data_IF_404851550175
#
_entry.id   IF_404851550175
#
_cell.length_a   1.000
_cell.length_b   1.000
_cell.length_c   1.000
_cell.angle_alpha   90.00
_cell.angle_beta   90.00
_cell.angle_gamma   90.00
#
_symmetry.space_group_name_H-M   'P 1'
#
loop_
_entity.id
_entity.type
_entity.pdbx_description
1 polymer ?
#
# COMPACT_ATOMS: atom_id res chain seq x y z
N UNK A 1 9.50 -7.64 28.31
CA UNK A 1 8.70 -9.18 27.87
C UNK A 1 7.49 -8.48 27.71
N UNK A 2 6.92 -9.71 27.09
CA UNK A 2 5.54 -9.03 25.78
C UNK A 2 4.44 -9.47 26.98
N UNK A 3 3.73 -9.36 26.15
CA UNK A 3 2.16 -9.35 26.73
C UNK A 3 1.24 -10.49 26.14
N UNK A 4 1.96 -11.56 25.29
CA UNK A 4 1.32 -12.90 25.01
C UNK A 4 0.54 -13.63 26.42
N UNK A 5 -0.60 -13.96 25.58
CA UNK A 5 -1.21 -14.70 26.15
C UNK A 5 -1.01 -16.21 26.27
N UNK A 6 -0.69 -16.92 27.37
CA UNK A 6 -0.18 -18.37 27.62
C UNK A 6 -0.68 -18.93 26.81
N UNK A 7 0.23 -20.15 25.71
CA UNK A 7 0.07 -20.80 24.47
C UNK A 7 -0.44 -19.85 23.24
N UNK A 8 -0.03 -18.62 23.35
CA UNK A 8 -0.71 -17.80 22.10
C UNK A 8 0.72 -17.39 21.32
N UNK A 9 2.12 -17.77 21.66
CA UNK A 9 3.46 -16.95 21.14
C UNK A 9 4.01 -18.74 20.93
N UNK A 10 4.92 -18.55 19.65
CA UNK A 10 6.10 -18.99 19.37
C UNK A 10 7.41 -18.33 19.05
N UNK A 11 8.35 -19.05 19.17
CA UNK A 11 9.99 -18.52 19.23
C UNK A 11 9.82 -18.52 17.42
N UNK A 12 10.38 -17.74 16.70
CA UNK A 12 10.93 -17.87 15.86
C UNK A 12 12.49 -18.36 15.55
N UNK A 13 12.37 -19.72 14.52
CA UNK A 13 13.69 -20.17 14.21
C UNK A 13 14.53 -19.41 13.19
N UNK A 14 14.06 -18.67 13.20
CA UNK A 14 15.28 -17.92 11.82
C UNK A 14 15.72 -16.34 12.47
N UNK A 15 15.05 -16.18 13.37
CA UNK A 15 15.14 -13.99 13.40
C UNK A 15 15.09 -13.98 15.30
N UNK A 16 15.04 -15.23 15.62
CA UNK A 16 14.67 -15.35 17.59
C UNK A 16 13.22 -14.54 18.21
N UNK A 17 12.68 -13.87 17.00
CA UNK A 17 11.96 -13.22 17.39
C UNK A 17 10.56 -13.68 18.12
N UNK A 18 9.78 -13.39 19.07
CA UNK A 18 8.28 -13.53 19.39
C UNK A 18 7.32 -13.25 18.58
N UNK A 19 6.50 -14.99 18.47
CA UNK A 19 5.84 -14.50 17.56
C UNK A 19 4.20 -15.00 18.06
N UNK A 20 3.37 -14.03 18.02
CA UNK A 20 1.71 -14.35 18.30
C UNK A 20 1.04 -15.15 17.19
N UNK A 21 0.63 -16.15 17.41
CA UNK A 21 0.28 -17.15 16.54
C UNK A 21 -1.14 -16.88 16.27
N UNK A 22 -1.97 -16.06 17.09
CA UNK A 22 -3.53 -15.44 16.73
C UNK A 22 -2.56 -14.10 15.18
N UNK A 23 -1.59 -12.99 15.57
CA UNK A 23 -1.59 -12.62 14.25
C UNK A 23 -0.75 -13.29 13.19
N UNK A 24 -0.14 -14.26 13.24
CA UNK A 24 0.32 -14.98 12.36
C UNK A 24 -0.57 -15.71 11.28
N UNK A 25 -1.94 -16.22 12.11
CA UNK A 25 -3.25 -16.52 11.14
C UNK A 25 -3.23 -15.55 10.26
N UNK A 26 -3.31 -14.50 10.93
CA UNK A 26 -4.15 -13.44 9.56
C UNK A 26 -2.69 -12.85 8.63
N UNK A 27 -1.99 -12.87 8.95
CA UNK A 27 -0.38 -12.52 8.61
C UNK A 27 -0.73 -13.13 6.97
N UNK A 28 -1.03 -14.64 7.69
CA UNK A 28 -0.34 -15.87 6.09
C UNK A 28 -2.02 -15.56 6.05
N UNK A 29 -3.29 -15.58 6.02
CA UNK A 29 -4.27 -15.26 5.40
C UNK A 29 -4.77 -14.16 4.49
N UNK A 30 -3.93 -12.92 4.82
CA UNK A 30 -3.80 -11.43 4.00
C UNK A 30 -2.54 -12.01 3.20
N UNK A 31 -1.44 -12.10 3.39
CA UNK A 31 -0.50 -12.48 2.32
C UNK A 31 -0.90 -13.63 1.29
N UNK A 32 -1.27 -14.87 1.60
CA UNK A 32 -2.17 -15.32 0.69
C UNK A 32 -2.79 -14.68 -0.10
N UNK A 33 -3.99 -14.27 0.21
CA UNK A 33 -5.06 -13.68 -0.38
C UNK A 33 -4.21 -12.31 -1.37
N UNK A 34 -2.83 -11.84 -0.60
CA UNK A 34 -2.47 -10.65 -1.70
C UNK A 34 -1.74 -11.62 -2.84
N UNK A 35 -1.06 -12.59 -2.15
CA UNK A 35 -0.75 -13.02 -3.85
C UNK A 35 -1.37 -14.54 -4.45
N UNK A 36 -2.66 -14.63 -4.65
CA UNK A 36 -4.06 -14.81 -4.96
C UNK A 36 -4.28 -13.66 -6.72
N UNK A 37 -4.50 -12.57 -5.23
CA UNK A 37 -4.94 -11.36 -6.43
C UNK A 37 -4.30 -11.22 -7.27
N UNK A 38 -2.96 -10.70 -6.85
CA UNK A 38 -1.69 -10.35 -7.62
C UNK A 38 -1.42 -11.03 -8.67
N UNK A 39 -1.70 -12.62 -8.76
CA UNK A 39 -1.64 -13.27 -9.38
C UNK A 39 -2.36 -13.30 -10.72
N UNK A 40 -3.79 -13.21 -10.12
CA UNK A 40 -4.99 -12.66 -11.24
C UNK A 40 -4.62 -11.56 -12.02
N UNK A 41 -4.41 -10.84 -11.32
CA UNK A 41 -4.65 -9.65 -11.98
C UNK A 41 -3.23 -9.44 -12.86
N UNK A 42 -2.20 -10.62 -12.90
CA UNK A 42 -1.04 -10.66 -13.69
C UNK A 42 -0.99 -11.72 -14.67
N UNK A 43 -2.03 -12.59 -14.41
CA UNK A 43 -2.97 -13.12 -15.76
C UNK A 43 -3.34 -12.38 -16.46
N UNK A 44 -4.39 -11.22 -16.25
CA UNK A 44 -5.43 -10.39 -16.99
C UNK A 44 -4.19 -9.19 -17.19
N UNK A 45 -3.16 -8.90 -16.75
CA UNK A 45 -1.83 -8.01 -17.52
C UNK A 45 -1.71 -8.74 -18.66
N UNK A 46 -1.30 -10.13 -18.65
CA UNK A 46 -0.74 -10.70 -19.91
C UNK A 46 -1.83 -10.73 -20.78
N UNK A 47 -3.13 -10.71 -20.59
CA UNK A 47 -4.53 -10.93 -21.54
C UNK A 47 -4.32 -9.32 -22.48
N UNK A 48 -4.29 -8.57 -21.37
CA UNK A 48 -4.04 -7.32 -21.91
C UNK A 48 -2.98 -6.49 -22.56
N UNK A 49 -2.05 -7.09 -22.56
CA UNK A 49 -0.55 -7.14 -23.13
C UNK A 49 -0.92 -7.88 -24.25
N UNK A 50 -0.93 -8.98 -24.56
CA UNK A 50 -0.71 -9.44 -25.72
C UNK A 50 -1.86 -9.23 -26.56
N UNK A 51 -3.42 -8.73 -25.93
CA UNK A 51 -4.16 -7.68 -27.17
C UNK A 51 -3.62 -6.80 -27.76
N UNK A 52 -2.99 -5.73 -26.82
CA UNK A 52 -2.25 -4.43 -27.21
C UNK A 52 -1.29 -4.69 -28.32
N UNK A 53 -0.83 -6.14 -28.58
CA UNK A 53 0.43 -6.38 -29.36
C UNK A 53 -0.08 -6.43 -31.06
N UNK A 54 -0.10 -5.53 -32.06
CA UNK A 54 -0.55 -5.28 -33.45
C UNK A 54 -0.59 -7.07 -34.07
N UNK A 55 0.45 -7.67 -33.80
CA UNK A 55 0.24 -9.11 -34.27
C UNK A 55 -0.84 -10.25 -33.55
N UNK A 56 -1.23 -10.00 -32.38
CA UNK A 56 -2.15 -11.06 -31.21
C UNK A 56 -2.86 -9.63 -30.50
N UNK A 57 -4.07 -10.67 -31.22
CA UNK A 57 -5.15 -9.73 -30.48
C UNK A 57 -6.30 -10.27 -29.98
N UNK A 58 -5.80 -10.77 -28.80
CA UNK A 58 -6.92 -12.01 -28.45
C UNK A 58 -8.32 -11.43 -27.65
N UNK A 59 -8.18 -10.59 -26.96
CA UNK A 59 -9.80 -9.98 -26.83
C UNK A 59 -10.38 -9.25 -27.55
N UNK A 60 -11.83 -9.09 -28.04
CA UNK A 60 -12.69 -8.93 -28.16
C UNK A 60 -12.59 -7.18 -27.08
N UNK A 61 -13.27 -6.41 -28.02
CA UNK A 61 -13.39 -4.87 -27.29
C UNK A 61 -14.04 -5.04 -25.76
N UNK A 62 -14.96 -5.57 -25.44
CA UNK A 62 -15.89 -5.60 -24.08
C UNK A 62 -15.09 -6.27 -23.34
N UNK A 63 -14.28 -7.52 -23.65
CA UNK A 63 -13.47 -8.46 -23.17
C UNK A 63 -12.19 -7.53 -22.37
N UNK A 64 -12.04 -7.04 -23.42
CA UNK A 64 -10.67 -6.42 -22.89
C UNK A 64 -10.92 -4.97 -22.14
N UNK A 65 -12.17 -4.20 -22.11
CA UNK A 65 -12.26 -3.31 -20.77
C UNK A 65 -12.75 -4.53 -19.53
N UNK A 66 -13.60 -5.13 -19.72
CA UNK A 66 -14.00 -5.96 -18.68
C UNK A 66 -12.11 -6.43 -17.79
N UNK A 67 -11.73 -6.82 -19.08
CA UNK A 67 -10.43 -7.39 -18.00
C UNK A 67 -9.15 -6.50 -17.55
N UNK A 68 -9.80 -5.25 -18.30
CA UNK A 68 -8.63 -4.14 -17.57
C UNK A 68 -9.17 -3.96 -16.78
N UNK A 69 -10.72 -4.14 -16.13
CA UNK A 69 -11.36 -3.47 -14.87
C UNK A 69 -10.82 -4.07 -13.87
N UNK A 70 -11.06 -5.73 -13.86
CA UNK A 70 -10.49 -6.33 -13.08
C UNK A 70 -9.04 -6.44 -12.89
N UNK A 71 -8.35 -6.22 -13.59
CA UNK A 71 -6.50 -6.36 -13.55
C UNK A 71 -6.77 -4.95 -12.87
N UNK A 72 -7.37 -3.77 -13.22
CA UNK A 72 -6.74 -2.70 -12.33
C UNK A 72 -7.28 -2.66 -10.80
N UNK A 73 -8.16 -3.46 -10.55
CA UNK A 73 -8.84 -3.92 -9.20
C UNK A 73 -7.75 -4.39 -8.26
N UNK A 74 -7.40 -5.48 -9.10
CA UNK A 74 -6.59 -6.89 -8.58
C UNK A 74 -5.29 -6.31 -8.14
N UNK A 75 -4.95 -5.74 -9.04
CA UNK A 75 -3.49 -5.20 -8.55
C UNK A 75 -2.91 -3.54 -8.08
N UNK A 76 -4.13 -2.64 -8.35
CA UNK A 76 -3.79 -1.96 -8.15
C UNK A 76 -5.09 -1.38 -6.42
N UNK A 77 -5.80 -1.96 -6.31
CA UNK A 77 -6.36 -2.58 -4.78
C UNK A 77 -6.29 -3.22 -3.87
N UNK A 78 -6.63 -4.90 -4.69
CA UNK A 78 -6.83 -5.76 -3.49
C UNK A 78 -5.76 -6.36 -3.49
N UNK A 79 -4.71 -6.65 -3.81
CA UNK A 79 -3.23 -7.28 -3.44
C UNK A 79 -2.53 -6.34 -3.08
N UNK A 80 -2.53 -5.30 -2.71
CA UNK A 80 -1.79 -4.14 -2.28
C UNK A 80 -2.35 -4.09 -0.59
N UNK A 81 -3.68 -3.85 -0.49
CA UNK A 81 -4.10 -3.53 0.45
C UNK A 81 -4.10 -5.28 1.70
N UNK A 82 -4.63 -6.23 0.44
CA UNK A 82 -4.37 -7.04 1.36
C UNK A 82 -2.85 -7.89 1.94
N UNK A 83 -1.82 -7.19 1.35
CA UNK A 83 -0.51 -7.21 1.38
C UNK A 83 -0.03 -5.76 2.81
N UNK A 84 -0.24 -5.06 2.73
CA UNK A 84 -0.39 -4.07 3.37
C UNK A 84 -1.21 -4.31 5.06
N UNK A 85 -2.33 -4.69 4.91
CA UNK A 85 -2.63 -5.50 6.76
C UNK A 85 -1.95 -6.19 7.50
N UNK A 86 -1.21 -7.60 6.09
CA UNK A 86 -0.73 -8.25 6.56
C UNK A 86 0.96 -7.46 7.17
N UNK A 87 1.35 -6.50 6.59
CA UNK A 87 2.46 -5.84 7.30
C UNK A 87 2.22 -5.34 8.13
N UNK A 88 1.16 -4.50 8.52
CA UNK A 88 0.67 -3.76 9.35
C UNK A 88 0.14 -4.92 10.82
N UNK A 89 0.24 -5.87 10.76
CA UNK A 89 0.13 -6.74 12.18
C UNK A 89 1.35 -7.50 12.00
N UNK A 90 1.80 -7.34 11.26
CA UNK A 90 3.20 -8.33 11.24
C UNK A 90 4.30 -7.04 12.10
N UNK A 91 4.09 -5.82 11.51
CA UNK A 91 5.26 -5.31 12.62
C UNK A 91 4.76 -4.74 14.15
N UNK A 92 3.33 -4.40 14.12
CA UNK A 92 3.08 -4.17 15.52
C UNK A 92 2.52 -4.80 16.78
N UNK A 93 3.03 -6.81 16.02
CA UNK A 93 3.29 -7.39 17.00
C UNK A 93 4.13 -7.96 16.99
N UNK A 94 4.79 -8.58 15.88
CA UNK A 94 6.55 -8.92 16.04
C UNK A 94 7.38 -8.04 16.36
N UNK A 95 7.13 -7.14 16.02
CA UNK A 95 8.45 -5.88 16.19
C UNK A 95 8.51 -5.44 17.52
N UNK A 96 7.23 -5.50 18.30
CA UNK A 96 6.84 -4.38 19.11
C UNK A 96 6.51 -5.83 20.35
N UNK A 97 6.78 -6.79 19.72
CA UNK A 97 6.96 -8.00 20.89
C UNK A 97 5.45 -8.00 21.62
N UNK A 98 4.40 -7.97 21.20
CA UNK A 98 2.90 -7.36 21.49
C UNK A 98 2.11 -8.65 20.73
N UNK A 99 0.92 -8.97 21.86
CA UNK A 99 -0.34 -9.83 21.12
C UNK A 99 -1.21 -8.87 20.14
N UNK A 100 -1.80 -9.69 19.09
CA UNK A 100 -2.89 -8.45 18.66
C UNK A 100 -4.00 -7.86 19.54
N UNK A 101 -4.10 -6.99 19.36
CA UNK A 101 -5.78 -6.64 19.90
C UNK A 101 -6.71 -7.52 20.05
N UNK A 102 -7.40 -7.47 19.07
CA UNK A 102 -9.09 -7.60 19.21
C UNK A 102 -8.66 -9.13 18.12
N UNK A 103 -8.51 -10.21 18.52
CA UNK A 103 -8.43 -11.33 17.24
C UNK A 103 -10.04 -11.23 16.46
N UNK A 104 -11.27 -11.43 17.10
CA UNK A 104 -12.30 -11.06 16.09
C UNK A 104 -12.63 -9.98 15.12
N UNK A 105 -12.09 -8.53 15.50
CA UNK A 105 -11.82 -7.84 14.62
C UNK A 105 -10.85 -8.10 13.67
N UNK A 106 -9.98 -8.98 13.52
CA UNK A 106 -9.08 -9.20 12.60
C UNK A 106 -10.05 -10.32 11.90
N UNK A 107 -10.72 -11.39 12.33
CA UNK A 107 -11.51 -12.41 11.71
C UNK A 107 -12.82 -11.36 10.73
N UNK A 108 -13.27 -10.69 11.18
CA UNK A 108 -14.40 -9.80 10.38
C UNK A 108 -13.44 -8.77 9.63
N UNK A 109 -13.06 -8.60 9.64
CA UNK A 109 -11.56 -7.14 8.44
C UNK A 109 -11.86 -8.59 7.69
N UNK A 110 -11.01 -9.74 7.73
CA UNK A 110 -10.43 -10.36 6.80
C UNK A 110 -11.88 -10.90 5.67
N UNK A 111 -13.01 -11.66 6.78
CA UNK A 111 -14.21 -11.82 5.62
C UNK A 111 -14.51 -11.06 4.66
N UNK A 112 -14.77 -9.55 5.35
CA UNK A 112 -15.36 -8.76 4.99
C UNK A 112 -14.71 -8.00 3.66
N UNK A 113 -12.81 -8.08 3.94
CA UNK A 113 -12.16 -8.50 2.62
C UNK A 113 -12.38 -9.07 1.63
N UNK A 114 -12.37 -10.12 1.87
CA UNK A 114 -12.32 -11.21 0.79
C UNK A 114 -13.82 -11.72 0.06
N UNK A 115 -13.94 -11.22 0.99
CA UNK A 115 -15.88 -11.24 0.63
C UNK A 115 -16.25 -9.75 -0.35
N UNK A 116 -15.72 -8.86 0.06
CA UNK A 116 -15.70 -7.53 -0.70
C UNK A 116 -14.92 -7.71 -2.72
N UNK A 117 -14.06 -8.30 -1.76
CA UNK A 117 -12.82 -8.67 -3.51
C UNK A 117 -13.97 -9.55 -4.53
N UNK A 118 -14.33 -11.08 -3.62
CA UNK A 118 -14.91 -12.12 -4.82
C UNK A 118 -16.35 -11.57 -5.21
N UNK A 119 -16.87 -10.60 -4.62
CA UNK A 119 -17.92 -10.20 -5.52
C UNK A 119 -17.80 -9.22 -6.24
N UNK A 120 -17.03 -8.06 -6.43
CA UNK A 120 -16.12 -7.30 -7.13
C UNK A 120 -15.92 -7.84 -8.39
N UNK A 121 -15.09 -8.59 -8.42
CA UNK A 121 -14.35 -9.82 -9.65
C UNK A 121 -15.28 -10.84 -10.07
N UNK A 122 -16.10 -11.09 -9.39
CA UNK A 122 -17.71 -11.59 -9.50
C UNK A 122 -18.32 -10.81 -10.76
N UNK A 123 -18.58 -9.89 -10.73
CA UNK A 123 -19.38 -8.64 -11.02
C UNK A 123 -19.11 -8.09 -12.49
N UNK A 124 -17.60 -7.77 -11.73
CA UNK A 124 -16.55 -7.59 -13.52
C UNK A 124 -16.80 -8.48 -14.59
N UNK A 125 -16.60 -9.62 -13.70
CA UNK A 125 -16.72 -10.74 -14.77
C UNK A 125 -17.87 -11.61 -15.60
N UNK A 126 -18.75 -11.33 -14.96
CA UNK A 126 -19.97 -11.56 -15.18
C UNK A 126 -21.14 -10.24 -16.18
N UNK A 127 -19.90 -9.33 -16.85
CA UNK A 127 -20.36 -8.16 -17.32
C UNK A 127 -21.16 -7.18 -16.67
N UNK A 128 -21.17 -6.78 -15.53
CA UNK A 128 -22.01 -6.07 -14.71
C UNK A 128 -21.06 -4.70 -14.44
N UNK A 129 -19.81 -4.45 -14.67
CA UNK A 129 -19.05 -3.29 -14.30
C UNK A 129 -17.93 -3.35 -15.39
N UNK A 130 -18.00 -2.98 -16.41
CA UNK A 130 -17.28 -2.62 -17.88
C UNK A 130 -16.74 -1.27 -17.64
N UNK A 131 -15.88 -0.57 -16.14
CA UNK A 131 -16.33 0.90 -16.20
C UNK A 131 -15.08 1.69 -15.55
N UNK A 132 -13.74 0.65 -15.57
CA UNK A 132 -12.33 0.32 -15.19
C UNK A 132 -12.55 0.75 -13.49
N UNK A 133 -11.39 0.57 -13.19
CA UNK A 133 -11.06 0.72 -11.35
C UNK A 133 -11.54 2.13 -10.82
N UNK A 134 -11.29 3.13 -11.64
CA UNK A 134 -11.88 4.19 -11.57
C UNK A 134 -13.49 4.65 -11.21
N UNK A 135 -14.17 3.96 -12.18
CA UNK A 135 -15.65 3.89 -11.89
C UNK A 135 -16.14 5.57 -11.83
N UNK A 136 -15.80 5.81 -13.20
CA UNK A 136 -16.36 7.40 -13.24
C UNK A 136 -17.69 7.63 -14.45
N UNK A 137 -18.88 7.92 -12.93
CA UNK A 137 -19.61 8.76 -14.08
C UNK A 137 -19.18 9.73 -15.16
N UNK A 138 -20.29 9.13 -16.09
CA UNK A 138 -21.42 8.74 -16.19
C UNK A 138 -21.58 7.08 -16.45
N UNK A 139 -20.66 6.49 -16.12
CA UNK A 139 -20.41 5.20 -16.49
C UNK A 139 -20.98 4.27 -14.92
N UNK A 140 -22.39 3.82 -15.35
CA UNK A 140 -23.09 3.33 -14.16
C UNK A 140 -22.48 1.50 -14.42
N UNK A 141 -22.28 1.18 -12.88
CA UNK A 141 -22.06 -0.54 -12.60
C UNK A 141 -22.83 -0.75 -12.24
N UNK A 142 -23.25 -2.31 -11.98
CA UNK A 142 -24.12 -2.90 -10.62
C UNK A 142 -23.82 -2.72 -9.55
N UNK A 143 -25.05 -2.27 -9.20
CA UNK A 143 -24.61 -1.73 -7.46
C UNK A 143 -23.95 -2.60 -6.41
N UNK A 144 -23.96 -4.24 -6.84
CA UNK A 144 -23.17 -5.21 -6.24
C UNK A 144 -21.53 -4.91 -6.46
N UNK A 145 -21.11 -4.27 -7.24
CA UNK A 145 -19.38 -3.92 -7.72
C UNK A 145 -19.33 -2.82 -6.69
N UNK A 146 -19.93 -1.84 -6.59
CA UNK A 146 -19.73 -0.71 -5.19
C UNK A 146 -19.64 -1.01 -4.47
N UNK A 147 -20.89 -1.89 -3.90
CA UNK A 147 -20.93 -2.51 -2.59
C UNK A 147 -19.87 -3.29 -2.66
N UNK A 148 -18.82 -3.99 -3.24
CA UNK A 148 -18.19 -5.02 -2.98
C UNK A 148 -16.88 -4.13 -2.55
N UNK A 149 -16.50 -3.26 -3.50
CA UNK A 149 -15.58 -2.36 -2.70
C UNK A 149 -15.53 -1.53 -1.37
N UNK A 150 -17.02 -1.35 -1.28
CA UNK A 150 -17.25 -0.68 0.19
C UNK A 150 -16.97 -1.98 1.47
N UNK A 151 -17.52 -3.07 1.17
CA UNK A 151 -17.05 -3.81 1.66
C UNK A 151 -15.78 -4.33 2.04
N UNK A 152 -15.15 -4.15 1.14
CA UNK A 152 -13.36 -4.35 1.57
C UNK A 152 -12.63 -3.40 2.00
N UNK A 153 -12.99 -2.03 1.18
CA UNK A 153 -12.38 -0.80 2.45
C UNK A 153 -12.69 -0.95 3.89
N UNK A 154 -14.29 -1.11 4.18
CA UNK A 154 -14.71 -1.24 5.59
C UNK A 154 -13.67 -2.37 6.37
N UNK A 155 -13.48 -3.47 5.51
CA UNK A 155 -13.09 -4.58 6.03
C UNK A 155 -11.35 -3.90 6.19
N UNK A 156 -10.50 -3.69 5.09
CA UNK A 156 -9.58 -3.05 5.90
C UNK A 156 -9.24 -1.96 7.12
N UNK A 157 -10.40 -0.75 6.61
CA UNK A 157 -10.30 0.01 8.40
C UNK A 157 -10.22 -0.74 9.39
N UNK A 158 -11.22 -2.01 9.77
CA UNK A 158 -10.84 -2.75 11.09
C UNK A 158 -9.63 -3.31 10.89
N UNK A 159 -8.95 -3.76 9.67
CA UNK A 159 -7.57 -4.26 9.81
C UNK A 159 -6.68 -2.76 10.20
N UNK A 160 -7.16 -1.77 10.22
CA UNK A 160 -5.87 -0.78 10.28
C UNK A 160 -6.51 -0.09 12.21
N UNK A 161 -7.61 0.22 12.53
CA UNK A 161 -7.93 -0.26 13.74
C UNK A 161 -7.70 -1.03 14.50
N UNK A 162 -7.61 -2.24 14.22
CA UNK A 162 -7.03 -3.18 14.70
C UNK A 162 -5.46 -3.11 14.74
N UNK A 163 -4.55 -2.74 14.06
CA UNK A 163 -3.29 -1.97 14.30
C UNK A 163 -2.96 -0.62 15.47
N UNK A 164 -3.92 0.27 15.30
CA UNK A 164 -3.70 1.03 16.43
C UNK A 164 -3.91 0.43 17.68
N UNK A 165 -4.96 -0.38 17.71
CA UNK A 165 -5.25 -0.66 19.52
C UNK A 165 -4.04 -1.59 19.82
N UNK A 166 -3.40 -2.36 18.54
CA UNK A 166 -1.89 -3.28 19.03
C UNK A 166 -1.05 -2.67 19.68
N UNK A 167 -0.76 -1.30 18.70
CA UNK A 167 0.40 -0.26 19.20
C UNK A 167 -0.14 1.04 20.89
N UNK A 168 -1.59 0.71 20.86
CA UNK A 168 -1.93 1.30 21.75
C UNK A 168 -1.56 0.41 23.49
N UNK A 169 -2.36 -1.07 22.71
CA UNK A 169 -1.50 -2.25 23.96
C UNK A 169 -0.31 -2.29 24.29
N UNK A 170 0.26 -2.50 23.07
CA UNK A 170 2.18 -2.17 22.88
C UNK A 170 2.71 -1.51 24.33
N UNK A 171 2.17 0.31 23.50
CA UNK A 171 2.41 1.47 24.70
C UNK A 171 1.98 0.73 26.87
N UNK A 172 0.76 0.66 26.68
CA UNK A 172 0.44 0.33 27.54
C UNK A 172 0.89 -0.69 28.79
N UNK A 173 0.95 -1.55 28.27
CA UNK A 173 1.34 -3.16 28.63
C UNK A 173 2.88 -2.87 28.47
N UNK A 174 3.77 -1.78 28.23
CA UNK A 174 5.34 -1.69 28.02
C UNK A 174 5.98 -2.92 27.54
N UNK A 175 5.70 -3.32 26.31
CA UNK A 175 6.29 -4.55 25.72
C UNK A 175 7.50 -3.91 24.98
N UNK A 176 7.96 -2.59 24.52
CA UNK A 176 9.06 -1.93 24.77
C UNK A 176 8.97 -0.53 25.30
N UNK A 177 10.45 0.02 24.71
CA UNK A 177 10.57 1.11 25.66
C UNK A 177 10.87 2.48 24.28
N UNK A 178 10.76 2.87 24.95
CA UNK A 178 10.93 4.61 24.22
C UNK A 178 10.55 5.01 22.83
N UNK A 179 10.70 5.06 21.67
CA UNK A 179 10.28 5.14 20.39
C UNK A 179 10.06 3.96 20.12
N UNK A 180 8.86 3.87 18.55
CA UNK A 180 8.76 2.69 18.19
C UNK A 180 9.61 2.69 17.12
N UNK A 181 9.83 1.37 16.75
CA UNK A 181 11.31 1.40 15.81
C UNK A 181 10.98 2.17 14.26
N UNK A 182 12.07 2.20 13.54
CA UNK A 182 11.32 3.22 12.41
C UNK A 182 10.91 2.00 11.46
N UNK A 183 10.67 1.17 11.02
CA UNK A 183 9.53 0.36 10.72
C UNK A 183 8.18 0.44 11.00
N UNK A 184 8.07 0.39 12.55
CA UNK A 184 6.31 0.35 12.67
C UNK A 184 6.56 1.91 12.50
N UNK A 185 7.45 2.84 13.14
CA UNK A 185 7.05 4.44 12.54
C UNK A 185 6.42 4.44 11.67
N UNK A 186 7.16 3.79 10.21
CA UNK A 186 6.75 3.88 8.60
C UNK A 186 5.32 3.23 8.27
N UNK A 187 5.63 2.04 9.00
CA UNK A 187 3.66 1.12 9.03
C UNK A 187 2.44 1.87 9.41
N UNK A 188 3.64 3.08 10.71
CA UNK A 188 1.95 4.28 11.65
C UNK A 188 1.71 5.17 10.58
N UNK A 189 2.92 5.79 9.74
CA UNK A 189 2.39 6.67 8.64
C UNK A 189 1.64 6.29 7.47
N UNK A 190 2.02 4.78 6.82
CA UNK A 190 1.14 4.33 6.49
C UNK A 190 -0.87 3.58 6.36
N UNK A 191 -0.79 3.45 7.79
CA UNK A 191 -1.77 3.52 8.37
C UNK A 191 -2.43 4.69 8.91
N UNK A 192 -2.01 6.09 9.16
CA UNK A 192 -2.76 7.35 9.07
C UNK A 192 -3.13 7.56 7.70
N UNK A 193 -2.21 7.40 6.32
CA UNK A 193 -2.97 7.44 5.24
C UNK A 193 -3.81 7.02 5.00
N UNK A 194 -3.95 5.92 5.16
CA UNK A 194 -4.73 4.40 4.33
C UNK A 194 -6.18 5.11 5.77
N UNK A 195 -6.37 5.80 6.50
CA UNK A 195 -7.53 5.98 7.11
C UNK A 195 -8.25 7.37 6.61
N UNK A 196 -7.41 8.40 5.92
CA UNK A 196 -7.62 9.58 5.39
C UNK A 196 -7.99 8.68 3.87
N UNK A 197 -7.28 8.11 3.45
CA UNK A 197 -7.50 7.48 2.48
C UNK A 197 -9.74 6.98 1.82
N UNK A 198 -9.65 5.66 2.83
CA UNK A 198 -10.65 4.85 2.98
C UNK A 198 -11.82 6.18 3.31
N UNK A 199 -11.64 7.11 3.98
CA UNK A 199 -12.84 8.54 4.19
C UNK A 199 -13.05 8.99 2.87
N UNK A 200 -11.93 9.28 2.01
CA UNK A 200 -12.51 9.50 1.12
C UNK A 200 -13.39 8.69 0.13
N UNK A 201 -12.66 7.46 -0.15
CA UNK A 201 -13.34 6.48 -0.84
C UNK A 201 -14.72 5.91 0.31
N UNK A 202 -15.16 6.39 1.07
CA UNK A 202 -16.34 6.01 1.76
C UNK A 202 -17.58 7.47 1.31
N UNK A 203 -16.70 8.32 1.30
CA UNK A 203 -17.38 9.82 0.55
C UNK A 203 -17.91 10.06 -0.70
N UNK A 204 -16.93 9.20 -1.40
CA UNK A 204 -17.39 8.69 -2.95
C UNK A 204 -17.69 7.56 -3.61
N UNK A 205 -17.65 6.82 -2.84
CA UNK A 205 -18.47 5.44 -3.41
C UNK A 205 -19.85 5.37 -2.37
N UNK A 206 -20.16 5.74 -1.31
CA UNK A 206 -21.58 5.50 -0.76
C UNK A 206 -22.50 6.12 -1.68
N UNK A 207 -22.14 7.59 -1.91
CA UNK A 207 -23.11 8.19 -2.51
C UNK A 207 -23.63 7.37 -4.25
N UNK A 208 -22.46 6.85 -4.80
CA UNK A 208 -22.24 6.58 -5.82
C UNK A 208 -22.95 4.86 -6.30
N UNK A 209 -22.76 4.29 -4.70
CA UNK A 209 -23.80 3.21 -4.85
C UNK A 209 -24.96 3.36 -4.57
N UNK A 210 -25.81 3.94 -3.65
CA UNK A 210 -26.89 5.11 -3.59
C UNK A 210 -27.39 5.64 -5.03
N UNK A 211 -26.54 5.59 -5.67
CA UNK A 211 -27.03 6.62 -7.59
C UNK A 211 -27.05 4.86 -8.24
N UNK A 212 -26.15 3.98 -7.86
CA UNK A 212 -26.19 3.10 -8.69
C UNK A 212 -27.79 1.87 -8.51
N UNK A 213 -28.17 2.44 -6.99
CA UNK A 213 -29.59 1.41 -6.63
C UNK A 213 -30.52 2.46 -6.93
N UNK A 214 -30.48 3.30 -7.41
CA UNK A 214 -31.23 4.87 -7.80
C UNK A 214 -32.05 5.27 -6.89
N UNK A 215 -31.57 5.50 -5.71
CA UNK A 215 -31.58 6.59 -4.79
C UNK A 215 -31.69 7.81 -4.75
N UNK A 216 -30.19 8.19 -5.47
CA UNK A 216 -29.73 8.76 -6.11
C UNK A 216 -29.95 9.49 -7.58
N UNK A 217 -30.64 10.49 -8.00
CA UNK A 217 -30.67 10.98 -9.20
C UNK A 217 -29.44 10.80 -10.31
N UNK A 218 -28.04 12.16 -10.07
CA UNK A 218 -27.14 11.84 -10.74
C UNK A 218 -25.75 12.37 -9.80
N UNK A 219 -25.08 11.76 -10.20
CA UNK A 219 -23.55 11.94 -9.42
C UNK A 219 -22.95 13.08 -10.17
N UNK A 220 -22.54 14.43 -9.92
CA UNK A 220 -21.80 15.53 -10.89
C UNK A 220 -20.51 14.33 -10.65
N UNK A 221 -20.13 14.74 -11.95
CA UNK A 221 -18.64 13.66 -12.49
C UNK A 221 -17.26 14.69 -12.09
N UNK A 222 -17.33 15.82 -11.88
CA UNK A 222 -16.47 16.42 -11.58
C UNK A 222 -16.13 16.63 -10.25
N UNK A 223 -17.50 16.61 -9.12
CA UNK A 223 -16.81 16.15 -7.98
C UNK A 223 -16.68 15.07 -7.70
N UNK A 224 -16.99 13.75 -8.24
CA UNK A 224 -16.55 12.36 -8.16
C UNK A 224 -15.40 12.07 -8.33
N UNK A 225 -14.87 13.05 -9.87
CA UNK A 225 -13.07 13.05 -9.84
C UNK A 225 -12.18 13.30 -8.62
N UNK A 226 -12.63 15.11 -8.58
CA UNK A 226 -12.07 15.34 -6.99
C UNK A 226 -11.43 14.71 -5.91
N UNK A 227 -12.93 13.91 -5.60
CA UNK A 227 -12.68 13.08 -4.36
C UNK A 227 -12.53 11.58 -4.52
N UNK A 228 -12.62 11.26 -5.60
CA UNK A 228 -11.99 9.74 -5.82
C UNK A 228 -10.89 9.77 -5.89
N UNK A 229 -9.81 11.39 -6.32
CA UNK A 229 -8.22 11.48 -6.20
C UNK A 229 -7.95 11.40 -4.90
N UNK A 230 -8.75 12.12 -4.21
CA UNK A 230 -8.51 11.78 -2.28
C UNK A 230 -8.49 10.45 -1.79
N UNK A 231 -9.09 9.43 -2.96
CA UNK A 231 -8.89 7.76 -2.42
C UNK A 231 -7.71 7.65 -3.25
N UNK A 232 -7.84 7.44 -4.43
CA UNK A 232 -6.77 6.57 -5.66
C UNK A 232 -5.44 7.16 -5.22
N UNK A 233 -5.02 8.02 -5.43
CA UNK A 233 -3.32 8.86 -5.33
C UNK A 233 -2.98 8.56 -3.88
N UNK A 234 -3.84 8.71 -2.36
CA UNK A 234 -2.68 8.20 -1.19
C UNK A 234 -3.29 6.86 -1.19
N UNK A 235 -3.72 6.17 -1.47
CA UNK A 235 -3.93 4.43 -1.57
C UNK A 235 -2.59 4.19 -2.04
N UNK A 236 -1.84 4.19 -3.17
CA UNK A 236 -0.44 4.00 -3.69
C UNK A 236 0.46 4.57 -2.78
N UNK A 237 0.15 5.66 -2.10
CA UNK A 237 1.50 6.28 -0.99
C UNK A 237 1.30 5.47 0.04
N UNK A 238 0.37 5.05 0.50
CA UNK A 238 -0.07 3.98 1.50
C UNK A 238 1.14 2.46 1.09
N UNK A 239 1.06 2.24 0.06
CA UNK A 239 1.79 1.22 -0.27
C UNK A 239 3.67 1.70 -0.57
N UNK A 240 3.98 2.85 -1.04
CA UNK A 240 5.35 3.42 -0.67
C UNK A 240 5.57 3.51 0.62
N UNK A 241 4.42 4.32 1.88
CA UNK A 241 5.07 4.26 3.05
C UNK A 241 5.37 2.91 3.39
N UNK A 242 4.33 1.74 3.12
CA UNK A 242 5.07 0.56 3.26
C UNK A 242 5.91 0.18 3.11
N UNK A 243 6.04 -0.13 1.59
CA UNK A 243 7.23 -0.61 1.08
C UNK A 243 8.29 0.04 1.71
N UNK A 244 8.50 1.41 1.59
CA UNK A 244 9.76 1.97 2.23
C UNK A 244 9.98 1.55 3.75
N UNK A 245 9.02 1.19 4.43
CA UNK A 245 9.34 0.63 5.98
C UNK A 245 9.98 -0.95 5.81
N UNK A 246 9.63 -1.68 4.55
CA UNK A 246 9.85 -3.17 4.55
C UNK A 246 11.36 -2.96 3.75
N UNK A 247 11.46 -1.98 3.41
CA UNK A 247 13.41 -1.79 2.88
C UNK A 247 14.07 -1.52 3.92
N UNK A 248 13.64 -0.45 5.26
CA UNK A 248 15.02 -0.63 6.20
C UNK A 248 14.63 -2.06 7.16
N UNK A 249 13.29 -2.19 6.85
CA UNK A 249 13.61 -3.77 7.62
C UNK A 249 14.73 -4.74 6.70
N UNK A 250 14.14 -4.86 5.54
CA UNK A 250 14.78 -6.06 5.05
C UNK A 250 16.51 -5.69 5.38
N UNK A 251 17.43 -4.23 4.64
CA UNK A 251 18.55 -3.72 4.81
C UNK A 251 19.13 -4.00 5.92
N UNK A 252 18.19 -4.17 7.37
CA UNK A 252 18.50 -4.36 8.94
C UNK A 252 19.00 -6.17 8.60
N UNK A 253 17.46 -6.72 8.09
CA UNK A 253 18.07 -8.57 8.93
C UNK A 253 18.92 -9.07 7.79
N UNK A 254 19.39 -8.24 6.53
CA UNK A 254 19.94 -8.82 5.40
C UNK A 254 21.43 -8.63 5.32
N UNK A 255 21.82 -7.21 6.40
CA UNK A 255 22.81 -6.74 6.17
C UNK A 255 23.27 -6.10 7.30
N UNK A 256 22.52 -6.36 8.45
CA UNK A 256 22.19 -5.38 9.74
C UNK A 256 22.60 -3.93 9.87
N UNK A 257 21.63 -3.55 8.54
CA UNK A 257 21.79 -1.83 8.16
C UNK A 257 21.61 -1.11 9.61
N UNK A 258 21.42 -0.11 9.67
CA UNK A 258 20.92 0.83 10.45
C UNK A 258 20.48 2.02 9.98
N UNK A 259 19.50 3.03 10.32
CA UNK A 259 19.22 3.96 9.44
C UNK A 259 20.65 5.04 9.78
N UNK A 260 20.69 6.08 8.68
CA UNK A 260 21.90 6.96 9.06
C UNK A 260 21.66 7.69 10.27
N UNK A 261 20.05 8.76 10.34
CA UNK A 261 19.93 9.26 10.70
C UNK A 261 18.26 9.43 11.10
N UNK A 262 17.72 8.65 12.50
CA UNK A 262 16.73 8.37 12.55
C UNK A 262 15.41 9.51 12.64
N UNK A 263 15.97 11.00 13.20
CA UNK A 263 15.14 12.35 12.85
C UNK A 263 14.73 12.11 11.91
N UNK A 264 15.89 12.36 10.47
CA UNK A 264 15.65 12.62 9.04
C UNK A 264 14.50 11.27 8.43
N UNK A 265 14.43 10.32 8.75
CA UNK A 265 14.12 9.34 8.17
C UNK A 265 12.41 8.98 8.87
N UNK A 266 11.96 10.04 9.91
CA UNK A 266 10.93 9.92 10.36
C UNK A 266 10.31 11.29 9.96
N UNK A 267 11.37 12.01 9.78
CA UNK A 267 10.79 13.89 9.02
C UNK A 267 10.07 13.42 7.67
N UNK A 268 11.28 12.43 6.76
CA UNK A 268 10.53 11.85 5.42
C UNK A 268 8.71 11.00 5.51
N UNK A 269 8.85 10.31 6.61
CA UNK A 269 7.63 9.47 6.99
C UNK A 269 6.53 10.94 7.52
N UNK A 270 6.59 11.62 7.81
CA UNK A 270 6.07 13.37 8.67
C UNK A 270 5.43 13.75 7.16
N UNK A 271 6.57 14.49 6.39
CA UNK A 271 6.55 14.29 4.86
C UNK A 271 5.16 13.63 4.12
N UNK A 272 5.55 12.63 3.68
CA UNK A 272 4.42 11.49 3.51
C UNK A 272 3.10 11.78 3.65
N UNK A 273 3.00 11.74 5.27
CA UNK A 273 1.45 12.36 5.68
C UNK A 273 0.89 13.48 5.46
N UNK A 274 1.67 14.59 5.62
CA UNK A 274 1.41 16.15 5.30
C UNK A 274 0.71 16.34 3.55
N UNK A 275 1.75 16.00 2.86
CA UNK A 275 1.85 16.20 1.16
C UNK A 275 1.20 15.49 0.44
N UNK A 276 1.32 13.98 0.62
CA UNK A 276 0.32 13.25 0.06
C UNK A 276 -0.81 13.44 -0.90
N UNK A 277 -1.35 14.04 0.13
CA UNK A 277 -2.91 14.00 0.18
C UNK A 277 -3.27 15.33 -1.20
N UNK A 278 -2.07 16.40 -0.17
CA UNK A 278 -2.52 17.56 -1.67
C UNK A 278 -1.93 17.01 -2.99
N UNK A 279 -0.82 16.20 -2.98
CA UNK A 279 -0.23 15.72 -4.63
C UNK A 279 -1.29 15.22 -5.40
N UNK A 280 -2.40 14.67 -4.61
CA UNK A 280 -3.48 14.19 -5.30
C UNK A 280 -4.10 14.87 -6.80
N UNK A 281 -4.04 16.19 -6.71
CA UNK A 281 -4.50 17.16 -7.69
C UNK A 281 -3.86 17.10 -8.70
N UNK A 282 -2.32 16.69 -9.08
CA UNK A 282 -2.02 16.05 -10.39
C UNK A 282 -2.55 15.15 -11.38
N UNK A 283 -3.34 14.37 -10.60
CA UNK A 283 -4.83 13.56 -11.74
C UNK A 283 -5.88 14.53 -11.98
N UNK A 284 -5.60 16.08 -11.72
CA UNK A 284 -6.95 16.36 -12.53
C UNK A 284 -6.47 17.86 -13.09
N UNK A 285 -4.92 17.72 -13.69
CA UNK A 285 -4.19 18.66 -14.29
C UNK A 285 -5.25 19.39 -15.66
N UNK A 286 -5.70 18.16 -16.03
CA UNK A 286 -6.63 18.64 -17.42
C UNK A 286 -7.99 18.77 -17.28
N UNK A 287 -8.69 19.18 -16.20
CA UNK A 287 -9.92 18.65 -15.60
C UNK A 287 -10.30 20.12 -15.25
N UNK A 288 -11.41 20.11 -16.11
CA UNK A 288 -12.34 21.84 -15.55
C UNK A 288 -12.57 22.09 -14.20
N UNK A 289 -12.80 23.34 -14.03
CA UNK A 289 -13.40 24.19 -12.69
C UNK A 289 -12.66 23.80 -11.60
N UNK A 290 -10.97 23.78 -11.13
CA UNK A 290 -10.10 24.28 -10.49
C UNK A 290 -9.25 24.99 -11.23
N UNK A 291 -8.78 26.34 -10.22
CA UNK A 291 -7.87 27.46 -11.60
C UNK A 291 -6.65 26.46 -11.18
N UNK A 292 -5.71 27.63 -12.27
CA UNK A 292 -4.48 27.40 -12.80
C UNK A 292 -4.10 27.70 -11.43
N UNK A 293 -4.03 28.39 -10.59
CA UNK A 293 -3.10 28.81 -9.11
C UNK A 293 -3.48 27.65 -8.38
N UNK A 294 -4.40 26.94 -8.25
CA UNK A 294 -4.72 25.55 -7.09
C UNK A 294 -3.98 24.47 -8.23
N UNK A 295 -3.81 24.41 -9.32
CA UNK A 295 -3.14 23.34 -10.17
C UNK A 295 -1.45 23.17 -9.72
N UNK A 296 -1.25 24.45 -10.06
CA UNK A 296 0.22 24.97 -9.93
C UNK A 296 1.07 24.40 -8.41
N UNK A 297 0.26 24.88 -7.46
CA UNK A 297 -0.06 25.06 -5.95
C UNK A 297 0.31 23.90 -5.73
N UNK A 298 -0.31 23.04 -5.85
CA UNK A 298 -0.20 21.33 -5.18
C UNK A 298 0.60 20.49 -6.26
N UNK A 299 0.51 20.75 -7.02
CA UNK A 299 1.37 20.01 -8.23
C UNK A 299 2.91 20.40 -8.34
N UNK A 300 3.39 21.50 -7.83
CA UNK A 300 4.73 21.84 -7.70
C UNK A 300 5.04 22.05 -6.51
N UNK A 301 4.44 22.64 -5.85
CA UNK A 301 5.03 22.71 -4.05
C UNK A 301 4.81 21.96 -3.12
N UNK A 302 3.35 21.46 -3.08
CA UNK A 302 3.00 19.92 -2.02
C UNK A 302 3.93 18.64 -2.82
N UNK A 303 3.65 18.21 -4.09
CA UNK A 303 4.32 17.39 -4.91
C UNK A 303 6.18 17.27 -4.33
N UNK A 304 6.44 18.49 -4.53
CA UNK A 304 7.86 18.22 -4.17
C UNK A 304 7.99 17.88 -2.80
N UNK A 305 7.90 18.38 -1.49
CA UNK A 305 7.71 18.07 -0.03
C UNK A 305 7.43 16.42 -0.67
N UNK A 306 6.27 16.05 -0.91
CA UNK A 306 6.18 14.87 -0.86
C UNK A 306 7.52 13.77 -1.43
N UNK A 307 8.10 14.29 -3.12
CA UNK A 307 9.17 13.84 -3.62
C UNK A 307 10.52 13.99 -2.58
N UNK A 308 10.87 15.17 -1.86
CA UNK A 308 12.07 15.05 -1.07
C UNK A 308 11.71 13.86 -0.74
N UNK A 309 11.15 13.70 0.57
CA UNK A 309 10.30 12.66 1.35
C UNK A 309 11.11 11.15 0.49
N UNK A 310 10.29 10.55 -0.37
CA UNK A 310 11.46 9.83 -1.48
C UNK A 310 12.40 9.96 -1.38
N UNK A 311 13.28 10.93 -1.72
CA UNK A 311 14.34 11.10 -2.51
C UNK A 311 15.45 11.21 -0.91
N UNK A 312 14.80 11.41 0.27
CA UNK A 312 15.58 11.33 1.49
C UNK A 312 15.56 9.50 1.93
N UNK A 313 14.66 8.84 1.56
CA UNK A 313 14.39 7.19 1.68
C UNK A 313 14.91 6.66 0.42
N UNK A 314 15.15 7.28 -0.77
CA UNK A 314 15.69 6.08 -1.55
C UNK A 314 17.56 7.21 -1.30
N UNK A 315 17.93 7.94 -0.86
CA UNK A 315 19.38 7.99 -0.69
C UNK A 315 19.79 7.12 0.80
N UNK A 316 18.72 7.45 2.41
CA UNK A 316 19.10 6.49 3.40
C UNK A 316 18.97 5.12 3.32
N UNK A 317 18.23 4.78 3.01
CA UNK A 317 18.26 3.36 2.60
C UNK A 317 19.71 2.61 2.42
N UNK A 318 19.89 2.66 0.64
CA UNK A 318 20.80 1.84 0.52
C UNK A 318 22.58 2.83 0.65
N UNK A 319 22.21 4.03 1.75
CA UNK A 319 23.94 4.61 2.28
C UNK A 319 23.96 3.94 3.41
N UNK A 320 22.67 3.54 3.97
CA UNK A 320 22.89 2.84 5.48
C UNK A 320 23.21 1.24 5.21
N UNK A 321 22.55 0.83 3.97
CA UNK A 321 23.16 -0.51 3.36
C UNK A 321 25.05 -0.46 3.07
N UNK A 322 25.39 0.30 2.19
CA UNK A 322 26.37 0.43 2.43
C UNK A 322 27.51 0.87 3.69
N UNK A 323 27.23 2.04 4.29
CA UNK A 323 27.67 1.91 5.85
C UNK A 323 27.88 0.04 6.61
N UNK A 324 26.94 -0.46 6.46
CA UNK A 324 26.90 -1.71 6.83
C UNK A 324 27.95 -2.43 6.66
N UNK A 325 27.83 -2.91 5.42
CA UNK A 325 28.87 -3.95 4.73
C UNK A 325 30.84 -3.39 4.28
N UNK A 326 30.42 -2.00 4.68
CA UNK A 326 31.62 -1.21 4.76
C UNK A 326 32.02 -1.83 5.96
N UNK A 327 31.34 -1.58 7.46
CA UNK A 327 32.14 -1.68 8.58
C UNK A 327 32.29 -3.24 8.85
N UNK A 328 31.66 -4.31 7.88
CA UNK A 328 32.08 -5.56 7.78
C UNK A 328 33.41 -5.85 7.12
N UNK A 329 34.15 -4.84 5.94
CA UNK A 329 35.27 -5.16 5.70
C UNK A 329 35.12 -4.90 4.05
N UNK A 330 33.84 -4.75 3.59
CA UNK A 330 33.72 -4.71 2.12
C UNK A 330 33.85 -3.34 2.22
N UNK A 331 35.58 -2.80 1.73
CA UNK A 331 35.93 -1.22 1.57
C UNK A 331 36.47 -1.10 0.49
N UNK A 332 36.67 -1.97 -0.69
CA UNK A 332 37.49 -1.82 -1.71
C UNK A 332 36.68 -0.60 -2.63
N UNK A 333 37.63 0.28 -2.86
CA UNK A 333 36.84 1.21 -3.74
C UNK A 333 35.54 1.68 -3.96
N UNK A 334 34.96 2.51 -4.62
CA UNK A 334 33.50 2.91 -4.88
C UNK A 334 32.35 1.89 -4.67
N UNK A 335 32.18 1.00 -5.43
CA UNK A 335 31.62 -0.43 -5.49
C UNK A 335 31.90 -1.71 -4.59
N UNK A 336 33.39 -1.88 -4.52
CA UNK A 336 33.42 -3.21 -3.39
C UNK A 336 32.27 -3.41 -2.25
N UNK A 337 31.24 -2.89 -1.96
CA UNK A 337 29.93 -3.02 -1.27
C UNK A 337 29.45 -3.52 -1.67
N UNK A 338 29.04 -2.92 -2.96
CA UNK A 338 27.71 -3.22 -4.03
C UNK A 338 28.11 -5.40 -4.37
N UNK A 339 29.40 -5.07 -4.74
CA UNK A 339 29.88 -6.53 -5.02
C UNK A 339 29.52 -7.53 -4.18
N UNK A 340 30.08 -7.19 -2.98
CA UNK A 340 30.12 -8.05 -1.94
C UNK A 340 28.49 -8.30 -1.11
N UNK A 341 27.44 -7.71 -1.47
CA UNK A 341 26.42 -7.63 -0.80
C UNK A 341 25.46 -8.86 -0.90
N UNK A 342 24.94 -8.99 -0.58
CA UNK A 342 24.29 -10.80 0.28
C UNK A 342 23.09 -11.16 -1.29
N UNK A 343 23.47 -11.05 -2.53
CA UNK A 343 22.97 -11.04 -3.65
C UNK A 343 22.28 -12.57 -4.19
N UNK A 344 22.68 -13.29 -2.98
CA UNK A 344 21.68 -14.78 -3.07
C UNK A 344 20.70 -14.92 -1.89
N UNK A 345 20.89 -13.79 -0.88
CA UNK A 345 19.50 -13.49 -0.17
C UNK A 345 18.34 -13.17 -1.30
N UNK A 346 17.51 -13.64 -0.93
CA UNK A 346 16.22 -13.35 -1.90
C UNK A 346 15.69 -12.35 -1.13
N UNK A 347 15.60 -11.51 -0.07
CA UNK A 347 14.95 -10.59 0.63
C UNK A 347 16.16 -9.43 0.64
N UNK A 348 17.13 -9.31 -0.11
CA UNK A 348 18.08 -8.58 0.18
C UNK A 348 18.43 -8.11 -1.73
N UNK A 349 17.95 -9.22 -2.51
CA UNK A 349 18.17 -8.77 -3.95
C UNK A 349 16.36 -8.12 -4.83
N UNK A 350 15.80 -8.67 -3.81
CA UNK A 350 13.99 -7.92 -4.03
C UNK A 350 14.35 -6.34 -3.36
N UNK A 351 14.72 -6.22 -1.90
CA UNK A 351 14.52 -5.03 -1.54
C UNK A 351 15.34 -3.94 -2.92
N UNK A 352 16.41 -4.48 -3.07
CA UNK A 352 17.95 -3.65 -4.06
C UNK A 352 17.06 -3.30 -5.56
N UNK A 353 16.19 -4.44 -5.79
CA UNK A 353 15.55 -4.82 -7.28
C UNK A 353 14.35 -2.95 -6.89
N UNK A 354 13.81 -3.59 -5.80
CA UNK A 354 12.40 -2.45 -5.77
C UNK A 354 12.90 -1.01 -5.67
N UNK A 355 14.38 -1.13 -4.85
CA UNK A 355 14.65 0.37 -5.25
C UNK A 355 14.83 1.17 -6.16
N UNK A 356 15.49 0.10 -7.29
CA UNK A 356 16.29 1.03 -8.44
C UNK A 356 14.86 0.78 -9.62
N UNK A 357 13.89 -0.39 -9.13
CA UNK A 357 12.69 0.24 -10.04
C UNK A 357 11.79 1.61 -9.80
N UNK A 358 11.88 1.55 -8.35
CA UNK A 358 10.62 2.83 -7.76
C UNK A 358 11.85 4.07 -7.95
N UNK A 359 13.24 3.92 -7.80
CA UNK A 359 13.94 5.44 -7.82
C UNK A 359 14.40 5.83 -9.38
N UNK A 360 14.97 4.66 -10.33
CA UNK A 360 15.22 5.37 -11.56
C UNK A 360 13.67 5.56 -12.68
N UNK A 361 12.92 4.23 -12.57
CA UNK A 361 11.77 4.11 -13.75
C UNK A 361 10.45 4.51 -12.61
N UNK A 362 10.07 4.15 -11.83
CA UNK A 362 8.99 4.66 -11.41
C UNK A 362 8.83 6.38 -10.80
N UNK A 363 9.84 6.83 -10.14
CA UNK A 363 10.06 7.97 -9.50
C UNK A 363 10.43 9.55 -10.22
N UNK A 364 11.46 8.91 -11.20
CA UNK A 364 11.50 10.01 -12.15
C UNK A 364 10.78 10.23 -12.88
N UNK A 365 9.94 9.41 -13.83
CA UNK A 365 8.78 9.17 -14.84
C UNK A 365 7.53 9.67 -13.80
N UNK A 366 7.30 9.42 -12.44
CA UNK A 366 6.48 9.92 -11.90
C UNK A 366 6.37 11.34 -11.64
N UNK A 367 7.28 12.14 -11.46
CA UNK A 367 7.37 13.28 -11.39
C UNK A 367 7.56 14.23 -12.56
N UNK A 368 8.21 13.59 -13.37
CA UNK A 368 8.24 14.41 -14.88
C UNK A 368 6.36 14.43 -15.23
N UNK A 369 5.66 13.36 -14.68
CA UNK A 369 4.06 13.15 -15.08
C UNK A 369 3.34 13.94 -14.66
N UNK A 370 3.67 14.20 -13.10
CA UNK A 370 3.24 14.78 -11.86
C UNK A 370 3.07 16.55 -11.72
N UNK A 371 4.34 16.89 -12.34
CA UNK A 371 3.78 18.26 -12.36
C UNK A 371 3.54 18.50 -14.14
#
# INVERSE_FOLDING_TARGET
>A
MGNHRSGEVRTCDTTGLSVCLNAQLFIRLHAVLAVVMLFLGGIAALLLALTRWPALHLLPANWFYRILTFHGLNMLIFWILFMEVAILYFVCTILLNSRLWLPLLGWVGFVLMAAGAGITDYIVLAGGADVMMTSYPPLRAHPSFYLGIILFAVGTLLGVINFFGTLYIARRDKTYTGSVPLVVFGATAAAIIAVTTILHGAWVLIPTWLWAMGWVRSIDPAWYRLIWWGLGHPSQQVNVAAMVSVWYLLGTLTTGAKPLNQLVCRGAFVLYILFINLASAHHLLVDPGVSAGWKIWNTSYAMYLAVLASMIHGFTVPASVEVALRKQGHNRGLFGWLYAAPWKNPGFSAMFLSLLIFGFMGGITGVTLGT
#
